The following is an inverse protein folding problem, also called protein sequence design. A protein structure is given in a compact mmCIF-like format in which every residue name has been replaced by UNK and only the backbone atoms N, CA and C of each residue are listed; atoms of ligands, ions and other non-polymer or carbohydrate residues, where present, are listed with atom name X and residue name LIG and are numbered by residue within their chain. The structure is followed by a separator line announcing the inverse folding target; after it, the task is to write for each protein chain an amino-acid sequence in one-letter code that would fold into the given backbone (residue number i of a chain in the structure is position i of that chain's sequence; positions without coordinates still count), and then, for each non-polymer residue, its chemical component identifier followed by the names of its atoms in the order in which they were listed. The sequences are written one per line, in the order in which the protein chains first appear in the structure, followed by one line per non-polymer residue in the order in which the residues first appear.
data_IF_214363321713
#
_entry.id   IF_214363321713
#
_cell.length_a   1.000
_cell.length_b   1.000
_cell.length_c   1.000
_cell.angle_alpha   90.00
_cell.angle_beta   90.00
_cell.angle_gamma   90.00
#
_symmetry.space_group_name_H-M   'P 1'
#
loop_
_entity.id
_entity.type
_entity.pdbx_description
1 polymer ?
#
# COMPACT_ATOMS: atom_id res chain seq x y z
N UNK A 1 70.76 -11.06 -10.92
CA UNK A 1 69.94 -12.21 -10.23
C UNK A 1 68.94 -10.92 -9.31
N UNK A 2 68.23 -10.74 -9.36
CA UNK A 2 66.78 -9.71 -8.64
C UNK A 2 65.50 -9.67 -9.20
N UNK A 3 64.81 -10.00 -10.60
CA UNK A 3 64.21 -9.97 -10.69
C UNK A 3 62.83 -11.29 -11.08
N UNK A 4 63.73 -12.14 -11.05
CA UNK A 4 62.79 -13.65 -10.68
C UNK A 4 62.24 -14.20 -9.98
N UNK A 5 62.62 -13.86 -8.35
CA UNK A 5 61.81 -14.10 -7.28
C UNK A 5 60.90 -13.69 -6.94
N UNK A 6 60.52 -12.41 -7.65
CA UNK A 6 58.80 -11.85 -7.12
C UNK A 6 58.24 -12.20 -8.55
N UNK A 7 58.32 -12.99 -9.28
CA UNK A 7 57.53 -14.12 -10.06
C UNK A 7 56.41 -15.04 -10.25
N UNK A 8 57.52 -15.62 -8.89
CA UNK A 8 57.14 -17.06 -8.58
C UNK A 8 55.98 -16.80 -7.06
N UNK A 9 55.73 -15.86 -6.58
CA UNK A 9 54.89 -15.48 -5.15
C UNK A 9 53.40 -14.29 -5.76
N UNK A 10 53.29 -14.03 -6.66
CA UNK A 10 52.49 -13.44 -7.52
C UNK A 10 51.20 -14.79 -7.82
N UNK A 11 51.81 -15.77 -8.07
CA UNK A 11 51.09 -17.11 -8.40
C UNK A 11 50.39 -17.75 -7.35
N UNK A 12 51.16 -17.73 -6.31
CA UNK A 12 50.45 -18.66 -5.16
C UNK A 12 49.04 -18.14 -4.74
N UNK A 13 49.24 -16.91 -4.63
CA UNK A 13 47.92 -15.96 -4.44
C UNK A 13 46.86 -16.18 -4.92
N UNK A 14 47.02 -16.35 -6.30
CA UNK A 14 45.88 -16.43 -7.40
C UNK A 14 45.43 -17.77 -7.14
N UNK A 15 45.91 -18.90 -6.36
CA UNK A 15 45.55 -20.26 -7.08
C UNK A 15 44.44 -20.24 -5.30
N UNK A 16 44.56 -19.39 -4.45
CA UNK A 16 43.67 -19.88 -3.03
C UNK A 16 42.34 -18.94 -3.26
N UNK A 17 41.81 -18.24 -4.62
CA UNK A 17 40.82 -17.79 -4.27
C UNK A 17 39.69 -18.32 -4.98
N UNK A 18 39.90 -19.95 -5.49
CA UNK A 18 38.78 -20.63 -5.89
C UNK A 18 39.20 -22.00 -5.04
N UNK A 19 39.51 -22.25 -3.59
CA UNK A 19 38.72 -22.78 -2.68
C UNK A 19 37.49 -22.36 -2.59
N UNK A 20 36.50 -23.28 -2.94
CA UNK A 20 35.14 -23.41 -2.69
C UNK A 20 35.42 -23.86 -1.43
N UNK A 21 34.70 -21.80 -0.45
CA UNK A 21 34.51 -22.38 0.88
C UNK A 21 33.40 -22.99 0.67
N UNK A 22 33.64 -24.44 1.30
CA UNK A 22 32.17 -25.17 1.63
C UNK A 22 31.79 -24.64 2.99
N UNK A 23 30.89 -23.49 2.74
CA UNK A 23 29.89 -23.35 3.22
C UNK A 23 29.31 -24.39 4.07
N UNK A 24 29.11 -25.05 5.23
CA UNK A 24 28.34 -25.60 5.74
C UNK A 24 26.51 -25.89 5.13
N UNK A 25 26.07 -26.68 4.08
CA UNK A 25 24.68 -26.23 3.41
C UNK A 25 23.77 -26.19 4.76
N UNK A 26 23.44 -25.35 4.90
CA UNK A 26 22.38 -25.46 5.72
C UNK A 26 21.03 -26.13 4.91
N UNK A 27 20.45 -27.55 5.34
CA UNK A 27 19.62 -28.20 4.41
C UNK A 27 18.12 -28.09 5.18
N UNK A 28 17.93 -26.62 5.95
CA UNK A 28 16.73 -26.97 6.29
C UNK A 28 15.95 -25.96 5.16
N UNK A 29 14.77 -26.22 4.88
CA UNK A 29 14.11 -25.63 3.50
C UNK A 29 13.24 -24.51 4.43
N UNK A 30 13.67 -23.07 3.52
CA UNK A 30 13.04 -22.07 4.20
C UNK A 30 11.60 -21.70 3.68
N UNK A 31 10.88 -21.12 4.38
CA UNK A 31 9.64 -20.95 4.36
C UNK A 31 9.48 -19.03 2.84
N UNK A 32 8.76 -19.69 2.23
CA UNK A 32 9.00 -18.12 0.75
C UNK A 32 7.86 -17.76 0.72
N UNK A 33 7.80 -16.67 0.23
CA UNK A 33 6.82 -15.90 0.05
C UNK A 33 6.00 -15.85 -1.39
N UNK A 34 5.05 -15.48 -1.80
CA UNK A 34 4.86 -15.07 -3.13
C UNK A 34 5.20 -15.16 -4.04
N UNK A 35 6.29 -13.80 -3.89
CA UNK A 35 7.63 -13.91 -4.52
C UNK A 35 8.68 -14.89 -4.66
N UNK A 36 8.71 -15.95 -3.85
CA UNK A 36 10.18 -16.68 -4.03
C UNK A 36 10.88 -16.38 -3.18
N UNK A 37 10.61 -15.64 -2.62
CA UNK A 37 12.03 -15.05 -1.41
C UNK A 37 11.44 -15.56 0.21
N UNK A 38 12.52 -16.25 0.97
CA UNK A 38 12.71 -16.63 2.62
C UNK A 38 12.23 -15.33 3.33
N UNK A 39 10.80 -16.17 3.82
CA UNK A 39 10.69 -15.20 4.66
C UNK A 39 12.14 -14.95 6.22
N UNK A 40 11.86 -13.52 5.96
CA UNK A 40 12.75 -13.18 7.45
C UNK A 40 12.14 -12.99 8.63
N UNK A 41 12.86 -13.19 9.63
CA UNK A 41 12.34 -13.09 11.31
C UNK A 41 12.11 -11.59 11.40
N UNK A 42 11.06 -11.49 12.11
CA UNK A 42 10.62 -10.41 12.48
C UNK A 42 9.78 -9.10 11.61
N UNK A 43 10.10 -9.81 10.16
CA UNK A 43 9.63 -8.82 8.77
C UNK A 43 8.51 -9.19 9.20
N UNK A 44 7.62 -8.04 8.30
CA UNK A 44 6.22 -7.95 8.33
C UNK A 44 5.90 -8.44 7.01
N UNK A 45 4.95 -9.34 7.29
CA UNK A 45 4.20 -10.29 5.90
C UNK A 45 2.29 -10.40 6.20
N UNK A 46 1.60 -10.21 4.86
CA UNK A 46 0.43 -10.87 5.08
C UNK A 46 0.46 -12.40 5.08
N UNK A 47 -0.61 -13.00 6.23
CA UNK A 47 -0.77 -14.02 5.82
C UNK A 47 -2.50 -14.69 5.10
N UNK A 48 -2.55 -15.00 3.80
CA UNK A 48 -3.50 -15.50 2.79
C UNK A 48 -3.75 -16.65 2.65
N UNK A 49 -4.98 -16.63 2.73
CA UNK A 49 -5.61 -18.11 2.04
C UNK A 49 -5.86 -18.57 1.11
N UNK A 50 -5.50 -19.69 -0.01
CA UNK A 50 -5.53 -19.79 -1.06
C UNK A 50 -6.45 -19.51 -1.80
N UNK A 51 -7.51 -20.07 -1.49
CA UNK A 51 -8.51 -19.36 -1.95
C UNK A 51 -9.69 -18.18 -1.16
N UNK A 52 -9.56 -17.96 -0.37
CA UNK A 52 -9.95 -16.78 0.30
C UNK A 52 -9.19 -15.96 1.03
N UNK A 53 -9.86 -14.76 1.51
CA UNK A 53 -8.74 -13.80 2.13
C UNK A 53 -8.30 -14.05 3.14
N UNK A 54 -7.57 -13.36 3.47
CA UNK A 54 -6.26 -12.98 4.09
C UNK A 54 -6.92 -12.65 6.43
N UNK A 55 -5.57 -12.55 6.64
CA UNK A 55 -5.86 -13.17 8.32
C UNK A 55 -5.79 -11.47 8.63
N UNK A 56 -7.20 -11.58 9.50
CA UNK A 56 -7.43 -10.10 10.09
C UNK A 56 -7.96 -9.94 11.62
N UNK A 57 -8.00 -9.27 12.10
CA UNK A 57 -8.43 -8.64 13.55
C UNK A 57 -10.00 -9.06 13.72
N UNK A 58 -10.56 -9.31 14.42
CA UNK A 58 -12.28 -9.28 14.94
C UNK A 58 -12.72 -9.25 16.07
N UNK A 59 -13.95 -8.58 16.50
CA UNK A 59 -14.62 -8.68 17.61
C UNK A 59 -15.21 -9.41 17.25
N UNK A 60 -15.63 -11.19 18.48
CA UNK A 60 -15.86 -12.22 18.56
C UNK A 60 -17.21 -12.06 19.75
N UNK A 61 -17.99 -12.67 19.89
CA UNK A 61 -19.32 -13.00 21.40
C UNK A 61 -19.15 -11.14 21.41
N UNK A 62 -19.35 -10.90 23.34
CA UNK A 62 -19.55 -9.98 23.58
C UNK A 62 -18.87 -9.39 23.83
N UNK A 63 -17.15 -9.27 22.90
CA UNK A 63 -16.23 -8.87 23.52
C UNK A 63 -16.07 -7.11 22.34
N UNK A 64 -15.68 -6.19 23.52
CA UNK A 64 -15.53 -4.97 23.12
C UNK A 64 -14.11 -4.63 22.25
N UNK A 65 -13.57 -5.74 22.02
CA UNK A 65 -11.77 -5.89 22.07
C UNK A 65 -12.03 -6.60 20.14
N UNK A 66 -11.84 -5.80 19.69
CA UNK A 66 -10.60 -6.20 18.64
C UNK A 66 -9.80 -7.51 18.55
N UNK A 67 -9.63 -8.80 19.34
CA UNK A 67 -8.92 -9.38 19.67
C UNK A 67 -9.08 -10.88 19.40
N UNK A 68 -9.43 -11.39 18.44
CA UNK A 68 -10.13 -12.70 17.69
C UNK A 68 -9.40 -12.45 16.21
N UNK A 69 -8.36 -13.26 15.98
CA UNK A 69 -7.68 -14.17 14.97
C UNK A 69 -9.22 -14.36 13.79
N UNK A 70 -9.35 -13.84 12.71
CA UNK A 70 -10.34 -13.77 11.89
C UNK A 70 -9.58 -14.26 10.74
N UNK A 71 -9.93 -15.25 9.36
CA UNK A 71 -10.41 -15.22 8.30
C UNK A 71 -10.97 -14.41 7.66
N UNK A 72 -10.76 -13.50 6.92
CA UNK A 72 -11.54 -12.75 5.83
C UNK A 72 -12.35 -13.54 4.83
N UNK A 73 -13.64 -13.64 4.98
CA UNK A 73 -14.40 -14.02 3.48
C UNK A 73 -14.04 -13.83 2.39
N UNK A 74 -13.83 -12.35 1.84
CA UNK A 74 -14.00 -12.11 0.40
C UNK A 74 -12.09 -12.17 0.03
N UNK A 75 -12.03 -12.84 -0.44
CA UNK A 75 -10.72 -13.55 -1.61
C UNK A 75 -9.73 -12.52 -2.13
N UNK A 76 -10.21 -11.45 -2.24
CA UNK A 76 -9.87 -10.23 -2.41
C UNK A 76 -8.92 -9.31 -1.39
N UNK A 77 -9.45 -9.98 -0.20
CA UNK A 77 -8.72 -9.15 1.16
C UNK A 77 -7.61 -9.69 1.34
N UNK A 78 -5.73 -8.70 1.57
CA UNK A 78 -4.80 -9.57 1.83
C UNK A 78 -4.80 -9.78 3.25
N UNK A 79 -5.28 -9.22 3.78
CA UNK A 79 -5.31 -9.19 5.47
C UNK A 79 -4.19 -8.46 6.40
N UNK A 80 -4.40 -8.28 7.23
CA UNK A 80 -3.38 -7.45 8.46
C UNK A 80 -1.86 -8.14 8.10
N UNK A 81 -1.18 -7.01 8.15
CA UNK A 81 0.63 -7.44 8.40
C UNK A 81 0.95 -8.25 9.73
N UNK A 82 1.57 -9.28 9.85
CA UNK A 82 2.01 -9.98 10.76
C UNK A 82 3.62 -9.65 10.98
N UNK A 83 4.25 -9.46 12.36
CA UNK A 83 5.61 -10.05 12.45
C UNK A 83 5.70 -11.60 12.71
N UNK A 84 6.55 -12.11 11.92
CA UNK A 84 7.09 -13.75 12.35
C UNK A 84 8.23 -13.50 13.40
N UNK A 85 8.69 -14.21 13.81
CA UNK A 85 9.33 -14.07 14.82
C UNK A 85 10.16 -15.71 15.17
N UNK A 86 11.34 -15.95 14.72
CA UNK A 86 11.68 -17.22 15.53
C UNK A 86 13.17 -17.16 15.78
N UNK A 87 13.77 -18.79 16.45
CA UNK A 87 14.93 -18.59 16.70
C UNK A 87 16.33 -18.36 15.87
N UNK A 88 16.07 -18.22 14.71
CA UNK A 88 16.99 -17.67 13.95
C UNK A 88 16.50 -16.31 13.61
N UNK A 89 17.23 -15.82 13.79
CA UNK A 89 17.35 -14.01 13.47
C UNK A 89 17.38 -13.46 12.16
N UNK A 90 17.55 -14.25 11.19
CA UNK A 90 17.43 -13.99 9.96
C UNK A 90 16.16 -14.40 9.01
N UNK A 91 16.49 -16.28 8.75
CA UNK A 91 15.09 -16.48 8.29
C UNK A 91 14.40 -17.66 8.77
N UNK A 92 13.43 -17.80 8.15
CA UNK A 92 12.12 -18.44 8.91
C UNK A 92 12.39 -20.09 8.15
N UNK A 93 12.32 -21.65 8.85
CA UNK A 93 12.38 -22.36 8.43
C UNK A 93 11.04 -23.52 8.67
N UNK A 94 10.71 -24.12 7.49
CA UNK A 94 9.73 -25.17 7.87
C UNK A 94 9.89 -25.93 8.87
N UNK A 95 8.90 -26.21 9.64
CA UNK A 95 9.21 -27.80 10.25
C UNK A 95 10.07 -27.61 11.82
N UNK A 96 10.92 -26.89 11.19
CA UNK A 96 11.62 -26.16 12.56
C UNK A 96 12.08 -25.23 13.68
N UNK A 97 11.52 -24.17 13.01
CA UNK A 97 11.35 -22.57 13.63
C UNK A 97 10.27 -22.74 14.68
N UNK A 98 10.24 -22.16 15.87
CA UNK A 98 9.39 -22.18 16.80
C UNK A 98 8.79 -20.87 16.83
N UNK A 99 7.73 -20.37 16.30
CA UNK A 99 7.44 -19.37 15.93
C UNK A 99 6.60 -18.16 17.12
N UNK A 100 6.85 -16.84 17.67
CA UNK A 100 6.42 -15.75 17.45
C UNK A 100 5.45 -14.81 16.37
N UNK A 101 4.35 -15.11 16.53
CA UNK A 101 3.40 -14.30 15.58
C UNK A 101 2.45 -12.94 16.68
N UNK A 102 2.67 -11.84 15.53
CA UNK A 102 2.03 -10.90 16.37
C UNK A 102 1.68 -9.81 15.20
N UNK A 103 0.28 -9.49 14.87
CA UNK A 103 0.02 -8.09 14.10
C UNK A 103 1.32 -6.78 14.08
N UNK A 104 1.19 -5.95 13.14
CA UNK A 104 2.50 -5.10 13.06
C UNK A 104 2.18 -4.36 14.06
N UNK A 105 0.27 -3.97 14.16
CA UNK A 105 -0.22 -2.94 15.23
C UNK A 105 -0.83 -3.47 16.53
N UNK A 106 -1.15 -3.45 17.53
CA UNK A 106 -1.46 -3.26 19.16
C UNK A 106 -3.02 -2.72 18.67
N UNK A 107 -4.72 -3.39 18.90
CA UNK A 107 -5.42 -2.89 19.27
C UNK A 107 -5.15 -1.82 20.69
N UNK A 108 -5.44 -0.44 20.77
CA UNK A 108 -5.85 -0.17 22.10
C UNK A 108 -5.84 -1.29 23.55
N UNK A 109 -6.69 -2.17 23.42
CA UNK A 109 -6.87 -3.12 24.07
C UNK A 109 -6.35 -4.41 24.28
N UNK A 110 -5.58 -4.74 23.63
CA UNK A 110 -4.87 -5.85 23.68
C UNK A 110 -3.53 -5.77 22.80
N UNK A 111 -2.48 -6.64 23.35
CA UNK A 111 -1.27 -7.12 23.02
C UNK A 111 -1.21 -7.82 21.50
N UNK A 112 -0.79 -7.38 20.23
CA UNK A 112 -1.02 -8.20 19.56
C UNK A 112 -0.25 -10.00 19.11
N UNK A 113 0.70 -10.03 20.41
CA UNK A 113 1.11 -11.26 20.30
C UNK A 113 0.00 -12.72 20.02
N UNK A 114 0.16 -13.46 19.21
CA UNK A 114 -0.98 -14.54 19.05
C UNK A 114 -0.82 -15.47 20.26
N UNK A 115 -1.56 -15.90 20.51
CA UNK A 115 -1.93 -16.81 21.65
C UNK A 115 -3.61 -17.91 21.29
N UNK A 116 -3.23 -19.65 21.95
CA UNK A 116 -4.76 -20.17 21.85
C UNK A 116 -5.52 -20.05 23.11
N UNK A 117 -6.80 -19.79 22.69
CA UNK A 117 -7.85 -19.93 23.92
C UNK A 117 -8.79 -21.00 23.98
N UNK A 118 -9.71 -21.28 24.80
CA UNK A 118 -10.36 -21.93 24.87
C UNK A 118 -11.61 -21.65 25.10
N UNK A 119 -12.92 -20.97 24.33
CA UNK A 119 -14.04 -20.78 24.06
C UNK A 119 -14.85 -22.08 24.84
N UNK A 120 -15.46 -21.42 25.43
CA UNK A 120 -16.36 -22.80 26.57
C UNK A 120 -17.61 -22.59 25.41
N UNK A 121 -18.09 -22.33 24.68
CA UNK A 121 -19.70 -21.66 24.28
C UNK A 121 -19.39 -22.75 23.12
N UNK A 122 -18.68 -22.65 22.12
CA UNK A 122 -17.77 -23.38 20.69
C UNK A 122 -17.49 -24.88 20.99
N UNK A 123 -16.40 -24.96 22.17
CA UNK A 123 -15.89 -26.09 22.48
C UNK A 123 -14.69 -26.11 21.43
N UNK A 124 -14.08 -25.42 21.22
CA UNK A 124 -13.15 -25.22 20.08
C UNK A 124 -11.73 -24.09 20.85
N UNK A 125 -10.94 -24.64 20.53
CA UNK A 125 -9.81 -23.82 20.52
C UNK A 125 -9.27 -22.86 19.49
N UNK A 126 -9.31 -21.39 19.46
CA UNK A 126 -9.30 -20.67 18.66
C UNK A 126 -7.94 -19.72 19.17
N UNK A 127 -7.41 -19.28 18.02
CA UNK A 127 -6.50 -18.34 18.12
C UNK A 127 -6.80 -17.00 18.54
N UNK A 128 -6.06 -16.05 19.24
CA UNK A 128 -6.59 -14.87 19.64
C UNK A 128 -5.29 -14.10 19.72
N UNK A 129 -5.64 -12.83 20.32
CA UNK A 129 -4.47 -11.57 20.83
C UNK A 129 -5.09 -11.44 22.52
N UNK A 130 -3.85 -10.72 23.17
CA UNK A 130 -4.08 -10.12 24.65
C UNK A 130 -4.09 -11.09 25.87
N UNK A 131 -4.70 -10.97 26.75
CA UNK A 131 -5.16 -11.86 27.30
C UNK A 131 -6.61 -12.67 27.97
N UNK A 132 -6.59 -13.22 29.02
CA UNK A 132 -8.11 -13.61 28.94
C UNK A 132 -9.39 -12.56 29.29
N UNK A 133 -9.03 -11.43 29.83
CA UNK A 133 -10.15 -10.43 30.23
C UNK A 133 -10.80 -10.33 28.71
N UNK A 134 -9.23 -10.30 27.56
CA UNK A 134 -10.15 -9.61 26.00
C UNK A 134 -10.73 -10.75 25.64
N UNK A 135 -10.94 -12.36 26.15
CA UNK A 135 -11.64 -13.27 25.78
C UNK A 135 -12.18 -14.25 26.33
N UNK A 136 -13.75 -12.47 27.41
CA UNK A 136 -14.34 -13.12 28.35
C UNK A 136 -14.09 -14.25 29.97
N UNK A 137 -12.81 -13.93 30.05
CA UNK A 137 -12.16 -14.87 30.71
C UNK A 137 -11.98 -16.18 30.59
N UNK A 138 -11.90 -16.89 29.27
CA UNK A 138 -11.64 -17.74 28.62
C UNK A 138 -9.97 -18.02 29.06
N UNK A 139 -9.98 -19.72 29.27
CA UNK A 139 -8.64 -20.15 29.56
C UNK A 139 -7.85 -20.03 27.70
N UNK A 140 -6.41 -19.17 28.51
CA UNK A 140 -5.30 -18.62 27.39
C UNK A 140 -4.58 -20.78 27.23
N UNK A 141 -3.99 -20.61 26.78
CA UNK A 141 -3.40 -21.68 26.36
C UNK A 141 -2.18 -20.97 25.84
N UNK A 142 -0.56 -21.30 26.20
CA UNK A 142 0.85 -20.79 25.24
C UNK A 142 1.14 -21.58 25.14
N UNK A 143 1.82 -21.63 23.82
CA UNK A 143 2.59 -22.22 23.19
C UNK A 143 3.00 -21.56 22.05
N UNK A 144 4.19 -22.51 21.11
CA UNK A 144 4.15 -21.87 19.92
C UNK A 144 4.08 -21.89 18.61
N UNK A 145 3.94 -21.33 17.26
CA UNK A 145 3.66 -21.73 16.09
C UNK A 145 4.84 -22.47 15.44
N UNK A 146 4.38 -23.22 14.52
CA UNK A 146 5.13 -23.43 13.44
C UNK A 146 4.77 -23.37 12.14
N UNK A 147 5.43 -23.31 10.81
CA UNK A 147 5.26 -23.37 9.99
C UNK A 147 5.84 -24.60 9.18
N UNK A 148 4.29 -25.90 8.15
CA UNK A 148 4.88 -26.40 7.68
C UNK A 148 4.54 -26.42 5.71
N UNK A 149 4.84 -27.17 5.12
CA UNK A 149 4.87 -26.78 3.73
C UNK A 149 3.31 -27.91 3.12
N UNK A 150 2.32 -27.55 2.77
CA UNK A 150 1.13 -28.05 2.38
C UNK A 150 1.03 -28.49 1.24
N UNK A 151 0.97 -29.69 0.81
CA UNK A 151 0.97 -30.36 -0.93
C UNK A 151 1.98 -30.15 -1.06
N UNK A 152 2.00 -31.25 -2.35
CA UNK A 152 3.48 -31.26 -3.06
C UNK A 152 3.47 -30.10 -4.62
N UNK A 153 4.33 -29.92 -5.00
CA UNK A 153 5.12 -28.72 -6.02
C UNK A 153 4.32 -28.78 -6.75
N UNK A 154 3.61 -27.63 -7.48
CA UNK A 154 4.52 -26.54 -7.83
C UNK A 154 4.07 -25.20 -6.98
N UNK A 155 2.85 -24.85 -5.81
CA UNK A 155 3.01 -23.75 -5.29
C UNK A 155 3.20 -23.44 -3.64
N UNK A 156 4.23 -22.67 -3.57
CA UNK A 156 4.54 -22.37 -1.97
C UNK A 156 3.56 -21.95 -0.94
N UNK A 157 2.86 -23.26 -0.78
CA UNK A 157 1.53 -23.40 0.07
C UNK A 157 2.39 -24.19 1.35
N UNK A 158 1.62 -23.16 2.44
CA UNK A 158 1.68 -23.78 3.81
C UNK A 158 0.68 -24.00 5.04
N UNK A 159 0.80 -24.58 5.84
CA UNK A 159 0.18 -24.42 6.45
C UNK A 159 0.55 -23.87 8.30
N UNK A 160 -0.20 -23.37 9.51
CA UNK A 160 0.32 -23.08 10.39
C UNK A 160 0.05 -24.52 11.32
N UNK A 161 0.61 -24.66 12.17
CA UNK A 161 0.87 -25.43 13.73
C UNK A 161 0.96 -24.75 14.75
N UNK A 162 0.44 -25.38 15.63
CA UNK A 162 0.77 -25.19 17.37
C UNK A 162 1.10 -26.08 18.14
N UNK A 163 2.22 -25.52 19.43
CA UNK A 163 2.75 -26.29 19.99
C UNK A 163 2.67 -26.00 21.52
N UNK A 164 1.99 -26.66 21.92
CA UNK A 164 1.60 -26.17 23.09
C UNK A 164 2.44 -26.78 24.50
N UNK A 165 3.37 -27.89 24.10
CA UNK A 165 3.84 -27.93 24.90
C UNK A 165 5.86 -27.75 23.98
N UNK A 166 5.85 -26.94 24.30
CA UNK A 166 7.11 -26.14 23.29
C UNK A 166 8.18 -26.64 24.50
N UNK A 167 8.04 -26.20 25.40
CA UNK A 167 8.87 -26.34 26.76
C UNK A 167 9.21 -27.83 27.30
N UNK A 168 8.30 -28.72 26.98
CA UNK A 168 8.67 -30.35 27.65
C UNK A 168 9.74 -30.35 26.25
N UNK A 169 10.73 -31.61 26.83
CA UNK A 169 11.29 -32.13 26.08
C UNK A 169 11.15 -33.55 25.56
N UNK A 170 9.40 -33.61 25.94
CA UNK A 170 8.64 -34.55 25.06
C UNK A 170 8.49 -34.34 23.92
N UNK A 171 8.01 -35.31 23.27
CA UNK A 171 7.39 -35.59 21.81
C UNK A 171 5.86 -34.88 21.87
N UNK A 172 5.82 -33.28 21.49
CA UNK A 172 5.01 -32.47 21.51
C UNK A 172 3.86 -33.43 20.47
N UNK A 173 2.55 -33.04 20.35
CA UNK A 173 1.77 -33.15 19.21
C UNK A 173 1.02 -31.86 18.98
N UNK A 174 1.98 -31.73 17.41
CA UNK A 174 1.72 -30.39 16.71
C UNK A 174 0.29 -30.36 15.88
N UNK A 175 -0.67 -29.06 16.47
CA UNK A 175 -1.88 -29.74 15.93
C UNK A 175 -2.34 -28.64 14.86
N UNK A 176 -2.87 -28.59 13.60
CA UNK A 176 -2.83 -28.07 12.64
C UNK A 176 -3.89 -26.72 12.64
N UNK A 177 -3.67 -25.58 12.48
CA UNK A 177 -4.54 -24.31 12.63
C UNK A 177 -5.31 -24.30 11.35
N UNK A 178 -6.75 -24.73 11.69
CA UNK A 178 -7.71 -24.72 10.24
C UNK A 178 -8.37 -23.60 10.98
N UNK A 179 -9.62 -23.46 10.21
CA UNK A 179 -10.93 -22.48 10.18
C UNK A 179 -11.82 -22.81 10.70
N UNK A 180 -12.82 -22.20 11.29
CA UNK A 180 -14.11 -22.72 12.29
C UNK A 180 -14.90 -21.55 12.01
N UNK A 181 -16.13 -21.79 10.80
CA UNK A 181 -16.99 -20.68 10.93
C UNK A 181 -18.30 -20.60 12.09
N UNK A 182 -17.93 -19.37 12.63
CA UNK A 182 -19.18 -19.58 13.96
C UNK A 182 -19.54 -17.89 13.72
N UNK A 183 -20.92 -17.71 14.86
CA UNK A 183 -21.49 -16.38 14.39
C UNK A 183 -20.74 -15.01 14.43
N UNK A 184 -19.62 -14.94 14.82
CA UNK A 184 -18.68 -13.58 14.85
C UNK A 184 -17.61 -13.71 13.81
N UNK A 185 -17.63 -14.65 12.94
CA UNK A 185 -16.78 -14.90 11.78
C UNK A 185 -16.05 -16.13 11.92
N UNK A 186 -14.93 -15.99 10.84
CA UNK A 186 -14.32 -17.65 10.51
C UNK A 186 -13.27 -17.52 11.21
N UNK A 187 -13.24 -18.41 12.62
CA UNK A 187 -12.00 -18.26 13.95
C UNK A 187 -10.84 -18.35 12.90
N UNK A 188 -9.80 -18.20 13.02
CA UNK A 188 -8.38 -19.57 12.94
C UNK A 188 -8.52 -20.51 14.12
N UNK A 189 -8.90 -21.70 14.00
CA UNK A 189 -9.01 -22.62 15.18
C UNK A 189 -8.40 -23.75 14.98
N UNK A 190 -7.81 -24.44 16.02
CA UNK A 190 -6.96 -25.82 16.18
C UNK A 190 -8.36 -26.62 15.80
N UNK A 191 -7.92 -27.57 14.35
CA UNK A 191 -8.23 -28.71 13.92
C UNK A 191 -6.88 -29.62 12.88
N UNK A 192 -7.36 -30.68 13.94
CA UNK A 192 -6.76 -31.66 13.45
C UNK A 192 -6.79 -32.39 12.08
N UNK A 193 -8.26 -32.22 11.33
CA UNK A 193 -8.83 -32.73 10.28
C UNK A 193 -8.75 -31.79 8.88
N UNK A 194 -8.66 -30.46 8.97
CA UNK A 194 -8.48 -29.37 7.82
C UNK A 194 -7.72 -28.13 8.40
N UNK A 195 -6.27 -28.25 8.14
CA UNK A 195 -5.38 -26.99 8.32
C UNK A 195 -5.57 -25.93 7.17
N UNK A 196 -5.53 -24.96 7.59
CA UNK A 196 -5.91 -23.47 6.70
C UNK A 196 -4.88 -23.45 5.67
N UNK A 197 -5.34 -23.58 4.40
CA UNK A 197 -3.75 -23.56 3.45
C UNK A 197 -3.41 -22.01 3.34
N UNK A 198 -2.30 -21.65 3.53
CA UNK A 198 -1.85 -20.46 3.76
C UNK A 198 -0.93 -19.88 2.59
N UNK A 199 -0.33 -18.66 2.25
CA UNK A 199 0.56 -18.22 1.64
C UNK A 199 0.96 -17.02 2.25
N UNK A 200 2.28 -16.57 1.73
CA UNK A 200 2.95 -15.20 2.85
C UNK A 200 2.80 -14.20 1.47
N UNK A 201 2.82 -13.43 1.86
CA UNK A 201 2.91 -11.62 0.90
C UNK A 201 3.63 -10.74 1.90
N UNK A 202 5.28 -10.35 1.12
CA UNK A 202 5.51 -9.18 2.12
C UNK A 202 5.06 -8.08 2.27
N UNK A 203 4.90 -7.87 3.50
CA UNK A 203 4.04 -6.14 4.29
C UNK A 203 5.01 -5.20 3.84
N UNK A 204 5.05 -4.36 3.05
CA UNK A 204 5.93 -3.25 3.19
C UNK A 204 5.80 -1.94 4.01
N UNK A 205 6.54 -1.82 5.09
CA UNK A 205 6.03 -1.05 6.30
C UNK A 205 6.74 0.11 6.26
N UNK A 206 6.18 0.86 6.19
CA UNK A 206 6.82 2.62 5.54
C UNK A 206 6.75 3.22 6.79
N UNK A 207 7.50 2.56 7.60
CA UNK A 207 7.73 3.45 8.99
C UNK A 207 9.72 3.74 8.86
N UNK A 208 10.48 4.71 9.01
CA UNK A 208 11.29 5.46 9.65
C UNK A 208 12.81 5.06 9.23
N UNK A 209 13.90 5.52 8.10
CA UNK A 209 14.36 5.33 7.73
C UNK A 209 15.45 6.68 7.87
N UNK A 210 14.91 7.72 9.21
CA UNK A 210 16.16 8.95 9.51
C UNK A 210 16.84 8.76 10.46
N UNK A 211 17.96 9.16 9.96
CA UNK A 211 19.73 8.73 10.59
C UNK A 211 19.79 7.20 9.97
N UNK A 212 20.64 7.08 9.36
CA UNK A 212 22.28 6.34 9.27
C UNK A 212 22.53 6.34 7.29
N UNK A 213 22.36 7.38 6.86
CA UNK A 213 23.48 7.30 5.81
C UNK A 213 23.46 8.55 5.07
N UNK A 214 24.84 8.89 5.79
CA UNK A 214 25.30 10.18 4.99
C UNK A 214 26.84 9.85 4.69
N UNK A 215 27.13 8.90 4.76
CA UNK A 215 28.78 8.15 4.39
C UNK A 215 28.80 6.98 3.79
N UNK A 216 29.33 6.87 3.39
CA UNK A 216 29.86 5.54 1.89
C UNK A 216 28.76 5.71 0.88
N UNK A 217 29.02 6.70 0.30
CA UNK A 217 29.42 6.46 -1.56
C UNK A 217 29.95 5.46 -1.72
N UNK A 218 29.86 5.14 -2.81
CA UNK A 218 30.59 4.02 -3.76
C UNK A 218 30.17 2.76 -3.83
N UNK A 219 29.49 1.86 -4.21
CA UNK A 219 29.23 0.67 -5.41
C UNK A 219 27.79 0.49 -5.20
N UNK A 220 27.14 0.21 -7.09
CA UNK A 220 26.13 -0.01 -7.06
C UNK A 220 25.53 -1.25 -6.72
N UNK A 221 24.36 -1.69 -6.36
CA UNK A 221 23.75 -2.67 -6.73
C UNK A 221 22.20 -2.92 -5.75
N UNK A 222 21.50 -2.12 -6.06
CA UNK A 222 19.77 -2.18 -5.30
C UNK A 222 18.44 -2.03 -5.91
N UNK A 223 17.64 -2.26 -6.71
CA UNK A 223 16.58 -1.83 -6.66
C UNK A 223 15.83 -1.96 -5.91
N UNK A 224 15.51 -0.15 -5.60
CA UNK A 224 14.13 -0.29 -4.63
C UNK A 224 13.12 -0.05 -6.03
N UNK A 225 11.95 -0.74 -4.90
CA UNK A 225 10.52 -1.19 -5.87
C UNK A 225 10.29 0.27 -4.92
N UNK A 226 9.57 1.14 -6.31
CA UNK A 226 9.28 2.08 -6.21
C UNK A 226 7.83 1.35 -6.27
N UNK A 227 6.99 2.21 -5.23
CA UNK A 227 5.31 1.72 -5.49
C UNK A 227 4.22 2.60 -6.56
N UNK A 228 5.19 3.61 -6.95
CA UNK A 228 5.04 4.43 -7.60
C UNK A 228 4.99 3.93 -9.46
N UNK A 229 3.31 3.60 -9.84
CA UNK A 229 3.22 3.20 -11.20
C UNK A 229 3.26 4.47 -11.74
N UNK A 230 3.95 4.46 -13.27
CA UNK A 230 3.38 5.23 -14.01
C UNK A 230 2.15 5.78 -13.84
N UNK A 231 1.61 6.82 -14.25
CA UNK A 231 0.18 7.46 -14.51
C UNK A 231 0.11 7.11 -16.18
N UNK A 232 -0.80 6.54 -16.59
CA UNK A 232 -1.11 6.04 -17.82
C UNK A 232 -2.24 6.69 -18.57
N UNK A 233 -2.59 7.32 -20.03
CA UNK A 233 -3.18 7.34 -20.46
C UNK A 233 -4.20 6.49 -21.08
N UNK A 234 -5.35 7.15 -21.47
CA UNK A 234 -6.21 6.24 -22.31
C UNK A 234 -5.93 5.31 -23.28
N UNK A 235 -4.54 5.23 -24.14
CA UNK A 235 -4.03 4.77 -24.84
C UNK A 235 -2.71 3.46 -24.18
N UNK A 236 -2.65 3.58 -22.81
CA UNK A 236 -1.48 3.02 -22.32
C UNK A 236 -0.41 3.12 -21.95
N UNK A 237 -0.13 4.51 -22.44
CA UNK A 237 1.50 5.35 -22.59
C UNK A 237 0.95 6.07 -21.33
N UNK A 238 2.52 5.82 -21.01
CA UNK A 238 2.85 6.52 -19.40
C UNK A 238 2.92 8.18 -19.76
N UNK A 239 2.20 9.16 -18.88
CA UNK A 239 2.50 10.60 -19.00
C UNK A 239 3.66 11.14 -19.04
N UNK A 240 3.87 11.99 -19.66
CA UNK A 240 4.99 12.54 -19.28
C UNK A 240 4.84 14.04 -19.32
N UNK A 241 5.87 14.76 -18.55
CA UNK A 241 5.94 16.02 -17.55
C UNK A 241 6.02 16.80 -19.14
N UNK A 242 6.52 16.42 -20.42
CA UNK A 242 6.77 17.89 -21.32
C UNK A 242 5.33 17.48 -22.39
N UNK A 243 4.43 16.70 -22.14
CA UNK A 243 3.15 16.42 -23.30
C UNK A 243 2.29 17.01 -22.59
N UNK A 244 1.25 17.17 -23.10
CA UNK A 244 -0.64 17.65 -23.52
C UNK A 244 -1.48 16.66 -22.99
N UNK A 245 -2.23 16.87 -22.17
CA UNK A 245 -3.27 15.92 -21.95
C UNK A 245 -4.77 16.97 -21.28
N UNK A 246 -5.68 15.74 -21.34
CA UNK A 246 -6.91 16.33 -21.12
C UNK A 246 -7.65 15.30 -20.03
N UNK A 247 -8.09 16.12 -19.30
CA UNK A 247 -8.96 15.07 -18.00
C UNK A 247 -9.97 15.14 -18.25
N UNK A 248 -10.65 13.92 -18.10
CA UNK A 248 -12.06 13.39 -18.82
C UNK A 248 -12.58 12.86 -17.44
N UNK A 249 -13.64 12.99 -16.88
CA UNK A 249 -14.19 12.22 -16.05
C UNK A 249 -14.69 11.37 -16.51
N UNK A 250 -14.70 9.77 -15.86
CA UNK A 250 -14.79 8.37 -16.79
C UNK A 250 -16.04 8.34 -17.49
N UNK A 251 -17.23 8.80 -16.45
CA UNK A 251 -18.73 8.60 -16.70
C UNK A 251 -18.92 9.94 -17.34
N UNK A 252 -18.21 11.20 -17.26
CA UNK A 252 -19.04 12.34 -17.41
C UNK A 252 -18.06 13.50 -18.34
N UNK A 253 -18.46 14.57 -18.41
CA UNK A 253 -17.10 15.80 -19.27
C UNK A 253 -16.11 15.77 -18.44
N UNK A 254 -15.01 16.79 -19.54
CA UNK A 254 -13.93 16.90 -19.69
C UNK A 254 -14.11 18.37 -18.19
N UNK A 255 -12.40 18.31 -17.81
CA UNK A 255 -12.22 19.31 -17.15
C UNK A 255 -11.82 20.72 -17.33
N UNK A 256 -12.77 21.94 -17.52
CA UNK A 256 -12.81 23.35 -18.02
C UNK A 256 -12.56 24.50 -17.19
N UNK A 257 -12.69 25.46 -17.42
CA UNK A 257 -12.34 26.84 -16.59
C UNK A 257 -13.61 27.30 -16.98
N UNK A 258 -14.45 28.00 -15.56
CA UNK A 258 -15.82 28.38 -15.41
C UNK A 258 -15.85 29.65 -14.34
N UNK A 259 -16.76 30.46 -14.66
CA UNK A 259 -16.87 31.19 -14.02
C UNK A 259 -18.13 30.75 -12.49
N UNK A 260 -17.82 31.62 -11.25
CA UNK A 260 -18.19 31.30 -10.39
C UNK A 260 -18.70 32.04 -9.33
N UNK A 261 -19.64 32.25 -8.76
CA UNK A 261 -20.33 33.07 -8.00
C UNK A 261 -20.23 34.57 -8.62
N UNK A 262 -19.64 35.57 -8.39
CA UNK A 262 -20.11 36.95 -8.83
C UNK A 262 -18.58 37.19 -9.46
N UNK A 263 -18.09 36.29 -9.70
CA UNK A 263 -16.56 36.38 -10.12
C UNK A 263 -16.58 36.76 -11.60
N UNK A 264 -15.99 37.97 -12.40
CA UNK A 264 -16.05 38.05 -13.39
C UNK A 264 -14.92 36.88 -14.51
N UNK A 265 -14.04 36.64 -13.69
CA UNK A 265 -12.48 35.81 -14.28
C UNK A 265 -13.22 33.79 -13.91
N UNK A 266 -13.27 33.46 -14.93
CA UNK A 266 -12.96 31.87 -15.42
C UNK A 266 -12.09 31.39 -14.46
N UNK A 267 -11.74 31.61 -13.18
CA UNK A 267 -10.95 31.03 -12.93
C UNK A 267 -10.88 29.60 -11.84
N UNK A 268 -12.35 29.24 -11.92
CA UNK A 268 -12.90 28.14 -11.19
C UNK A 268 -12.57 26.54 -11.70
N UNK A 269 -11.89 25.58 -11.56
CA UNK A 269 -11.82 24.48 -12.03
C UNK A 269 -13.42 23.87 -12.29
N UNK A 270 -13.69 23.47 -13.15
CA UNK A 270 -15.24 22.53 -13.10
C UNK A 270 -15.36 21.36 -13.85
N UNK A 271 -15.93 20.47 -13.76
CA UNK A 271 -16.08 19.46 -14.35
C UNK A 271 -17.06 19.64 -15.21
N UNK A 272 -17.30 19.63 -16.36
CA UNK A 272 -18.48 19.90 -17.62
C UNK A 272 -19.57 18.68 -17.47
N UNK A 273 -20.99 19.43 -17.45
CA UNK A 273 -21.99 18.57 -17.80
C UNK A 273 -22.45 18.15 -18.85
N UNK A 274 -21.74 18.42 -20.44
CA UNK A 274 -21.60 17.62 -21.42
C UNK A 274 -20.37 16.26 -21.81
N UNK A 275 -21.07 15.01 -21.50
CA UNK A 275 -20.37 14.23 -21.51
C UNK A 275 -19.49 14.09 -22.27
N UNK A 276 -19.58 14.52 -23.88
CA UNK A 276 -19.03 14.85 -25.08
C UNK A 276 -17.61 15.75 -25.13
N UNK A 277 -17.93 16.91 -24.12
CA UNK A 277 -16.81 17.42 -23.71
C UNK A 277 -15.34 17.29 -22.98
N UNK A 278 -14.59 16.94 -24.07
CA UNK A 278 -12.77 16.35 -24.06
C UNK A 278 -12.22 17.43 -22.76
N UNK A 279 -12.74 18.42 -22.39
CA UNK A 279 -12.10 19.39 -21.12
C UNK A 279 -10.94 20.11 -22.32
N UNK A 280 -10.23 21.06 -21.50
CA UNK A 280 -9.55 21.90 -21.37
C UNK A 280 -8.03 21.71 -21.42
N UNK A 281 -6.99 21.45 -22.54
CA UNK A 281 -5.74 20.90 -21.95
C UNK A 281 -4.65 21.12 -20.88
N UNK A 282 -4.10 20.36 -20.34
CA UNK A 282 -2.98 20.67 -18.88
C UNK A 282 -1.99 19.98 -19.31
N UNK A 283 -0.75 20.74 -18.64
CA UNK A 283 0.55 20.08 -17.95
C UNK A 283 0.64 19.71 -16.73
N UNK A 284 1.06 18.17 -16.51
CA UNK A 284 1.68 17.66 -14.78
C UNK A 284 3.22 18.37 -14.90
N UNK A 285 3.80 18.08 -13.89
CA UNK A 285 5.11 18.59 -13.51
C UNK A 285 5.27 17.92 -12.55
N UNK A 286 6.21 17.09 -12.28
CA UNK A 286 6.10 15.64 -11.30
C UNK A 286 7.49 15.97 -10.67
N UNK A 287 8.22 15.36 -9.65
CA UNK A 287 9.78 15.29 -9.27
C UNK A 287 10.25 15.01 -10.68
N UNK A 288 9.88 13.98 -11.48
CA UNK A 288 10.58 13.13 -12.31
C UNK A 288 10.49 14.08 -13.76
N UNK A 289 11.32 14.74 -14.29
CA UNK A 289 11.11 15.26 -15.30
C UNK A 289 10.40 14.58 -16.34
N UNK A 290 10.71 13.10 -16.66
CA UNK A 290 9.92 12.81 -17.73
C UNK A 290 8.99 11.59 -17.74
N UNK A 291 8.57 11.34 -16.54
CA UNK A 291 7.42 10.43 -16.86
C UNK A 291 6.41 11.30 -15.20
N UNK A 292 5.39 11.28 -15.25
CA UNK A 292 4.45 11.25 -14.22
C UNK A 292 4.02 10.03 -13.04
N UNK A 293 4.66 10.14 -12.08
CA UNK A 293 4.11 9.10 -11.39
C UNK A 293 2.93 9.15 -10.61
N UNK A 294 1.97 7.91 -10.09
CA UNK A 294 1.11 7.85 -8.74
C UNK A 294 1.73 8.12 -7.49
N UNK A 295 1.05 8.72 -6.74
CA UNK A 295 1.28 9.18 -5.49
C UNK A 295 2.53 10.08 -5.53
N UNK A 296 3.19 10.90 -6.25
CA UNK A 296 3.89 11.78 -6.21
C UNK A 296 3.45 13.43 -6.52
N UNK A 297 4.34 14.47 -5.55
CA UNK A 297 3.39 15.61 -5.59
C UNK A 297 3.38 16.15 -7.29
N UNK A 298 2.77 17.06 -7.31
CA UNK A 298 2.50 17.35 -8.60
C UNK A 298 2.11 18.62 -9.00
N UNK A 299 2.33 19.62 -9.86
CA UNK A 299 1.56 20.82 -10.26
C UNK A 299 1.18 20.74 -11.57
N UNK A 300 -0.36 21.05 -11.58
CA UNK A 300 -1.14 20.85 -13.05
C UNK A 300 -1.69 22.30 -13.44
N UNK A 301 -1.01 22.73 -14.26
CA UNK A 301 -1.36 23.95 -15.29
C UNK A 301 -2.28 24.00 -16.51
N UNK A 302 -3.37 24.21 -16.76
CA UNK A 302 -3.46 24.38 -18.35
C UNK A 302 -3.05 25.23 -19.00
N UNK A 303 -2.96 24.74 -19.74
CA UNK A 303 -2.18 25.35 -21.15
C UNK A 303 -2.72 26.88 -21.81
N UNK A 304 -3.50 26.79 -21.23
CA UNK A 304 -4.13 28.40 -21.51
C UNK A 304 -4.73 29.02 -19.70
N UNK A 305 -4.55 30.51 -19.98
CA UNK A 305 -4.91 30.79 -18.94
C UNK A 305 -5.45 32.23 -19.02
N UNK A 306 -6.90 32.20 -18.41
CA UNK A 306 -7.36 34.08 -19.04
C UNK A 306 -6.14 35.14 -18.42
N UNK A 307 -6.88 35.67 -18.75
CA UNK A 307 -5.43 37.31 -18.80
C UNK A 307 -6.31 37.93 -17.62
N UNK A 308 -6.71 37.63 -16.53
CA UNK A 308 -6.96 38.08 -15.14
C UNK A 308 -6.32 36.79 -13.99
N UNK A 309 -5.54 35.70 -14.32
CA UNK A 309 -5.19 35.20 -13.56
C UNK A 309 -4.55 34.03 -13.93
N UNK A 310 -2.96 33.86 -13.53
CA UNK A 310 -2.24 32.51 -13.96
C UNK A 310 -3.20 31.07 -13.84
N UNK A 311 -2.54 30.15 -14.94
CA UNK A 311 -2.87 28.56 -14.91
C UNK A 311 -2.84 27.65 -14.29
N UNK A 312 -2.06 27.62 -13.39
CA UNK A 312 -1.84 27.20 -11.66
C UNK A 312 -2.70 26.88 -11.25
N UNK A 313 -2.99 25.22 -11.10
CA UNK A 313 -3.90 25.04 -9.94
C UNK A 313 -3.50 25.19 -8.42
N UNK A 314 -4.89 25.50 -8.06
CA UNK A 314 -4.90 25.99 -6.75
C UNK A 314 -5.81 25.90 -5.79
N UNK A 315 -5.61 25.69 -4.39
CA UNK A 315 -7.29 24.80 -3.51
C UNK A 315 -7.27 26.62 -2.67
N UNK A 316 -8.45 26.71 -2.97
CA UNK A 316 -9.29 27.89 -1.96
C UNK A 316 -10.23 27.49 -1.82
N UNK A 317 -10.83 27.89 -0.28
CA UNK A 317 -12.12 28.31 0.60
C UNK A 317 -13.10 29.33 -0.01
N UNK A 318 -14.27 28.74 -0.64
CA UNK A 318 -15.02 29.58 -0.73
C UNK A 318 -15.86 29.63 0.62
N UNK A 319 -16.08 30.92 1.44
CA UNK A 319 -16.72 31.05 2.58
C UNK A 319 -18.42 30.94 2.11
N UNK A 320 -19.02 30.78 1.21
CA UNK A 320 -20.19 30.90 1.04
C UNK A 320 -21.06 29.55 1.14
N UNK A 321 -20.42 28.53 0.23
CA UNK A 321 -20.47 27.23 0.59
C UNK A 321 -19.96 26.32 1.63
N UNK A 322 -18.63 27.25 2.27
CA UNK A 322 -18.12 26.55 3.14
C UNK A 322 -17.43 25.14 2.93
N UNK A 323 -16.51 25.01 1.62
CA UNK A 323 -16.07 23.58 1.35
C UNK A 323 -14.66 24.06 0.33
N UNK A 324 -14.17 23.66 0.01
CA UNK A 324 -12.41 23.74 -0.32
C UNK A 324 -12.36 23.44 -2.34
N UNK A 325 -12.56 24.03 -2.81
CA UNK A 325 -12.54 24.04 -4.19
C UNK A 325 -11.12 24.51 -4.93
N UNK A 326 -11.37 23.74 -6.01
CA UNK A 326 -9.88 23.92 -7.16
C UNK A 326 -9.81 25.20 -8.12
N UNK A 327 -9.47 25.90 -7.63
CA UNK A 327 -9.56 26.94 -8.45
C UNK A 327 -7.78 26.84 -9.56
N UNK A 328 -7.20 28.54 -10.35
CA UNK A 328 -6.32 28.59 -11.02
C UNK A 328 -6.00 29.88 -10.27
N UNK A 329 -4.52 30.29 -10.16
CA UNK A 329 -4.25 31.36 -9.84
C UNK A 329 -3.55 30.90 -8.49
N UNK A 330 -3.18 32.67 -8.05
CA UNK A 330 -2.27 32.61 -6.43
C UNK A 330 -3.43 33.78 -5.85
N UNK A 331 -3.24 33.74 -4.28
CA UNK A 331 -3.68 34.52 -3.62
C UNK A 331 -4.73 35.94 -4.23
N UNK A 332 -3.45 36.68 -4.79
CA UNK A 332 -3.65 38.06 -5.25
C UNK A 332 -5.28 37.88 -6.53
N UNK A 333 -5.22 36.95 -6.41
CA UNK A 333 -6.40 36.70 -8.25
C UNK A 333 -7.37 36.34 -7.03
N UNK A 334 -7.53 36.00 -6.06
CA UNK A 334 -8.98 35.59 -5.43
C UNK A 334 -8.99 35.93 -4.35
N UNK A 335 -9.16 37.54 -4.16
CA UNK A 335 -8.97 38.64 -3.22
C UNK A 335 -10.29 38.07 -1.87
N UNK A 336 -11.19 37.49 -1.87
CA UNK A 336 -11.86 36.80 -1.25
C UNK A 336 -11.92 35.53 -0.36
N UNK A 337 -11.05 35.07 -0.90
CA UNK A 337 -11.22 33.31 -0.88
C UNK A 337 -10.51 33.20 -0.04
N UNK A 338 -9.84 32.22 0.82
CA UNK A 338 -8.75 32.06 1.49
C UNK A 338 -7.78 30.49 0.60
N UNK A 339 -6.22 31.17 0.33
CA UNK A 339 -5.40 29.69 -0.40
C UNK A 339 -5.51 28.77 1.03
N UNK A 340 -5.15 27.57 0.83
CA UNK A 340 -5.21 26.28 1.46
C UNK A 340 -4.15 25.88 0.81
N UNK A 341 -2.70 25.87 1.37
CA UNK A 341 -1.34 25.89 0.68
C UNK A 341 -1.00 23.96 0.87
N UNK A 342 -0.60 23.73 -0.22
CA UNK A 342 -0.52 22.08 -0.22
C UNK A 342 0.28 21.49 -1.40
N UNK A 343 0.02 20.20 -2.05
CA UNK A 343 0.16 19.77 -3.13
C UNK A 343 -0.86 18.61 -3.95
N UNK A 344 -1.25 18.72 -5.54
CA UNK A 344 -1.84 17.80 -5.85
C UNK A 344 -0.83 16.24 -5.97
N UNK A 345 -1.97 15.36 -5.59
CA UNK A 345 -1.37 14.30 -6.21
C UNK A 345 -2.49 13.48 -7.05
N UNK A 346 -1.80 12.29 -8.33
CA UNK A 346 -2.66 11.09 -8.68
C UNK A 346 -2.62 10.23 -7.98
N UNK A 347 -3.32 9.34 -8.13
CA UNK A 347 -3.92 7.80 -7.30
C UNK A 347 -4.61 7.77 -8.27
N UNK A 348 -3.83 6.25 -8.35
CA UNK A 348 -4.68 4.73 -9.07
C UNK A 348 -6.37 4.58 -8.06
N UNK A 349 -7.68 4.79 -9.05
CA UNK A 349 -9.04 3.89 -8.36
C UNK A 349 -9.23 2.38 -9.09
N UNK A 350 -9.36 1.61 -7.99
CA UNK A 350 -9.00 -0.12 -8.46
C UNK A 350 -10.28 -0.75 -8.69
N UNK A 351 -11.23 0.23 -8.79
CA UNK A 351 -12.45 -0.58 -8.98
C UNK A 351 -12.71 -1.28 -9.90
N UNK A 352 -12.18 -1.06 -11.18
CA UNK A 352 -12.62 -1.61 -12.56
C UNK A 352 -11.62 -1.84 -13.53
N UNK A 353 -11.38 -2.40 -14.72
CA UNK A 353 -10.18 -2.98 -15.02
C UNK A 353 -9.66 -1.82 -16.15
N UNK A 354 -10.19 -0.70 -16.16
CA UNK A 354 -9.56 0.81 -16.56
C UNK A 354 -8.38 1.18 -15.93
N UNK A 355 -7.57 1.97 -16.51
CA UNK A 355 -6.56 3.25 -15.93
C UNK A 355 -7.13 4.30 -15.80
N UNK A 356 -8.33 4.16 -14.84
CA UNK A 356 -8.69 4.90 -14.04
C UNK A 356 -8.06 5.81 -12.55
N UNK A 357 -8.42 7.20 -12.54
CA UNK A 357 -7.33 8.05 -11.61
C UNK A 357 -8.47 8.22 -10.82
N UNK A 358 -7.96 8.95 -9.13
CA UNK A 358 -8.48 10.26 -8.41
C UNK A 358 -7.27 10.98 -8.15
N UNK A 359 -7.69 12.35 -8.13
CA UNK A 359 -7.26 13.35 -7.31
C UNK A 359 -6.98 13.54 -6.18
N UNK A 360 -5.63 13.79 -5.32
CA UNK A 360 -5.77 13.93 -4.21
C UNK A 360 -4.97 15.27 -3.73
N UNK A 361 -5.19 16.07 -2.39
CA UNK A 361 -4.79 16.60 -2.17
C UNK A 361 -4.58 16.99 -0.79
N UNK A 362 -2.92 17.17 -0.46
CA UNK A 362 -2.11 17.16 0.56
C UNK A 362 -1.92 18.76 1.30
N UNK A 363 -2.88 19.08 2.03
CA UNK A 363 -1.83 20.27 2.69
C UNK A 363 -0.90 20.36 3.00
N UNK A 364 -0.02 21.56 3.22
CA UNK A 364 0.85 21.73 4.07
C UNK A 364 1.01 21.94 5.53
N UNK A 365 1.20 21.48 6.42
CA UNK A 365 1.10 21.51 7.76
C UNK A 365 1.33 23.00 8.03
N UNK A 366 0.37 23.98 9.00
CA UNK A 366 0.18 24.74 9.84
C UNK A 366 1.30 25.16 10.41
N UNK A 367 2.35 25.60 10.45
CA UNK A 367 3.50 25.70 11.48
C UNK A 367 3.48 25.79 12.93
N UNK A 368 2.40 25.86 13.42
CA UNK A 368 1.77 26.12 14.85
C UNK A 368 0.85 25.55 15.20
N UNK A 369 0.43 23.84 14.62
CA UNK A 369 -0.33 22.85 15.05
C UNK A 369 0.29 21.71 15.69
N UNK A 370 -0.32 20.49 16.31
CA UNK A 370 0.16 19.34 16.57
C UNK A 370 -0.53 17.92 15.87
N UNK A 371 -1.47 18.67 15.27
CA UNK A 371 -2.70 17.99 14.37
C UNK A 371 -2.20 17.97 13.00
N UNK A 372 -1.55 16.61 12.54
CA UNK A 372 -1.81 16.38 10.98
C UNK A 372 -2.92 16.66 10.10
N UNK A 373 -3.07 17.67 9.57
CA UNK A 373 -4.22 17.63 8.68
C UNK A 373 -4.48 16.32 7.16
N UNK A 374 -5.31 15.63 7.21
CA UNK A 374 -5.09 14.30 6.50
C UNK A 374 -5.31 14.71 5.03
N UNK A 375 -4.96 13.62 4.12
CA UNK A 375 -5.16 14.33 2.68
C UNK A 375 -6.43 13.90 2.62
N UNK A 376 -7.52 15.45 1.62
CA UNK A 376 -8.18 14.24 1.06
C UNK A 376 -8.64 14.47 -0.56
N UNK A 377 -9.84 13.63 -1.06
CA UNK A 377 -9.76 13.67 -2.18
C UNK A 377 -10.67 15.13 -3.21
N UNK A 378 -10.32 15.00 -4.35
CA UNK A 378 -11.08 16.08 -4.99
C UNK A 378 -12.56 15.20 -5.59
N UNK A 379 -13.92 16.12 -5.57
CA UNK A 379 -15.07 15.50 -6.45
C UNK A 379 -15.36 16.99 -6.89
N UNK A 380 -16.66 16.48 -7.01
CA UNK A 380 -17.41 17.54 -7.74
C UNK A 380 -18.75 17.93 -6.77
N UNK A 381 -19.10 19.24 -6.44
CA UNK A 381 -20.26 19.66 -5.92
C UNK A 381 -21.15 20.30 -7.57
N UNK A 382 -22.28 20.56 -6.85
CA UNK A 382 -23.45 20.79 -7.92
C UNK A 382 -24.32 22.10 -7.31
N UNK A 383 -24.36 23.38 -7.75
CA UNK A 383 -25.52 23.77 -7.13
C UNK A 383 -26.26 24.44 -8.46
N UNK A 384 -26.15 23.86 -9.70
CA UNK A 384 -27.16 23.94 -10.81
C UNK A 384 -27.23 24.99 -11.50
N UNK A 385 -26.25 26.59 -10.74
CA UNK A 385 -26.28 27.33 -11.32
C UNK A 385 -24.66 28.36 -11.89
N UNK A 386 -23.94 27.07 -12.07
CA UNK A 386 -23.01 27.25 -12.91
C UNK A 386 -22.76 26.74 -13.88
N UNK A 387 -21.76 27.30 -14.99
CA UNK A 387 -21.34 26.03 -16.37
C UNK A 387 -20.59 24.89 -16.36
N UNK A 388 -20.77 24.46 -14.89
CA UNK A 388 -19.95 22.65 -14.23
C UNK A 388 -19.77 22.80 -13.25
N UNK A 389 -19.79 21.51 -12.68
CA UNK A 389 -20.04 21.11 -11.10
C UNK A 389 -18.33 21.66 -10.76
N UNK A 390 -18.54 22.11 -9.56
CA UNK A 390 -16.87 22.48 -9.19
C UNK A 390 -16.74 21.06 -8.74
N UNK A 391 -14.95 21.44 -9.14
CA UNK A 391 -14.03 20.56 -8.66
C UNK A 391 -13.58 20.84 -7.00
N UNK A 392 -14.33 19.93 -6.02
CA UNK A 392 -13.89 20.30 -4.52
C UNK A 392 -13.42 19.19 -3.26
N UNK A 393 -13.01 19.65 -2.68
CA UNK A 393 -12.71 18.59 -1.30
C UNK A 393 -13.61 17.26 -1.03
N UNK A 394 -13.05 16.28 -0.94
CA UNK A 394 -14.03 15.23 -0.64
C UNK A 394 -13.62 14.27 0.09
N UNK A 395 -13.93 13.42 1.11
CA UNK A 395 -13.79 12.85 1.95
C UNK A 395 -14.25 10.84 1.43
N UNK A 396 -14.40 11.00 0.69
CA UNK A 396 -16.38 9.56 0.16
C UNK A 396 -16.12 9.98 -1.62
N UNK A 397 -16.66 10.74 -1.84
CA UNK A 397 -16.87 10.75 -3.18
C UNK A 397 -16.18 11.55 -4.64
N UNK A 398 -14.59 10.63 -4.42
CA UNK A 398 -13.96 11.28 -5.78
C UNK A 398 -14.59 11.20 -6.72
N UNK A 399 -13.78 11.74 -7.88
CA UNK A 399 -14.23 12.30 -9.17
C UNK A 399 -13.38 11.20 -9.71
N UNK A 400 -13.89 10.13 -10.43
CA UNK A 400 -12.80 9.54 -11.33
C UNK A 400 -12.45 10.00 -12.78
N UNK A 401 -11.15 10.01 -12.86
CA UNK A 401 -11.07 10.72 -14.09
C UNK A 401 -9.76 9.72 -14.96
N UNK A 402 -10.02 9.87 -16.19
CA UNK A 402 -8.96 9.37 -17.24
C UNK A 402 -8.37 10.31 -17.73
N UNK A 403 -6.99 10.02 -18.59
CA UNK A 403 -6.05 11.22 -19.54
C UNK A 403 -6.03 10.78 -20.71
N UNK A 404 -6.25 11.66 -21.46
CA UNK A 404 -6.28 11.24 -22.86
C UNK A 404 -5.42 12.52 -23.55
N UNK A 405 -4.38 12.02 -24.27
CA UNK A 405 -3.26 12.56 -25.05
C UNK A 405 -3.62 13.87 -25.63
N UNK A 406 -3.39 15.37 -25.55
CA UNK A 406 -4.18 16.25 -26.24
C UNK A 406 -4.24 16.78 -27.71
N UNK A 407 -2.97 15.69 -27.85
CA UNK A 407 -2.86 15.74 -29.55
C UNK A 407 -2.12 14.93 -29.71
N UNK A 408 -2.41 14.16 -30.84
CA UNK A 408 -1.46 12.66 -31.18
C UNK A 408 -0.25 13.26 -31.98
N UNK A 409 0.36 12.27 -31.81
CA UNK A 409 1.77 12.56 -32.66
C UNK A 409 1.04 12.04 -34.02
N UNK A 410 1.55 12.84 -35.16
CA UNK A 410 0.93 12.96 -36.64
C UNK A 410 1.54 11.11 -36.74
N UNK A 411 0.80 10.16 -37.31
CA UNK A 411 0.78 9.25 -38.22
C UNK A 411 2.09 10.04 -38.69
N UNK A 412 3.11 8.85 -39.30
CA UNK A 412 4.42 9.45 -40.17
C UNK A 412 3.58 9.72 -41.43
N UNK A 413 4.05 10.80 -41.60
CA UNK A 413 3.85 11.66 -43.10
C UNK A 413 5.33 10.81 -43.95
N UNK A 414 4.52 9.66 -44.32
CA UNK A 414 5.54 9.60 -45.36
C UNK A 414 5.79 10.09 -46.88
N UNK A 415 6.48 11.00 -46.61
CA UNK A 415 7.20 11.93 -47.69
C UNK A 415 6.90 10.77 -49.53
N UNK A 416 6.07 11.53 -49.69
CA UNK A 416 5.95 11.01 -51.51
C UNK A 416 7.60 11.60 -52.02
#
# INVERSE_FOLDING_TARGET
MKAVLLLTLSFLFASLTNLPLAFSKDDREPVRDTDGNPLYSGHPYRIRGKDSGGVILGKTGNSNCPATVLQDYFNGSSGLPVKINGPDPDIIYTDTSLLDINFTWNPNCANSLWSVFKDGEIEKLYVGIGDSSNHGNEQKISGKFLIQKYGSQPSNSYKLLFDPEYESHVRSVLIDVGTFDSKGGRLLALDMDKPFQVDFEYAVLLLTLSFLFASLTNLPLAFSKDDREPVRDTDGNPLSSGQVYRIRGEDSGGVILGKTGNSNCPATVLQDYFNGSSGLPVKFKGPDPDIIYTGTPLDINFTWNPNCVNSRWSLFVDPTINEAYVGIGDLQNHKEDQLYSGKFFIQKYTSQPSNSYKFVFCPYYPSKSTKSVPCFDIGTYDNGQEDGKRLVGTNDSPLIVVFEKAYKSDATIKSV
#
